data_IF_362368141866
#
_entry.id   IF_362368141866
#
_cell.length_a   1.000
_cell.length_b   1.000
_cell.length_c   1.000
_cell.angle_alpha   90.00
_cell.angle_beta   90.00
_cell.angle_gamma   90.00
#
_symmetry.space_group_name_H-M   'P 1'
#
loop_
_entity.id
_entity.type
_entity.pdbx_description
1 polymer ?
#
# COMPACT_ATOMS: atom_id res chain seq x y z
N UNK A 1 29.81 -4.65 4.51
CA UNK A 1 29.60 -2.81 5.64
C UNK A 1 28.06 -2.76 6.42
N UNK A 2 28.27 -2.64 7.29
CA UNK A 2 26.61 -2.79 8.31
C UNK A 2 26.58 -0.68 8.45
N UNK A 3 25.73 -0.57 7.87
CA UNK A 3 25.40 0.93 8.76
C UNK A 3 24.47 0.64 10.09
N UNK A 4 25.32 1.14 10.93
CA UNK A 4 24.57 1.44 12.66
C UNK A 4 23.10 1.52 12.19
N UNK A 5 22.44 0.55 13.71
CA UNK A 5 21.26 0.85 14.13
C UNK A 5 20.25 0.37 12.84
N UNK A 6 20.73 0.23 12.14
CA UNK A 6 19.41 0.05 10.22
C UNK A 6 18.94 -1.83 11.20
N UNK A 7 19.31 -2.71 11.48
CA UNK A 7 18.89 -3.87 11.38
C UNK A 7 17.97 -3.41 12.57
N UNK A 8 18.24 -2.26 13.56
CA UNK A 8 17.47 -2.29 14.88
C UNK A 8 15.93 -1.36 14.42
N UNK A 9 16.00 -0.17 13.70
CA UNK A 9 15.34 0.71 13.04
C UNK A 9 14.36 -0.22 12.06
N UNK A 10 14.98 -0.95 10.95
CA UNK A 10 14.04 -1.47 10.23
C UNK A 10 13.09 -2.67 10.83
N UNK A 11 13.32 -3.40 11.86
CA UNK A 11 12.35 -4.75 12.49
C UNK A 11 11.55 -3.90 13.32
N UNK A 12 11.66 -2.72 14.22
CA UNK A 12 11.00 -1.93 15.45
C UNK A 12 9.77 -1.35 15.23
N UNK A 13 9.20 -1.40 13.21
CA UNK A 13 7.65 -1.47 13.35
C UNK A 13 7.10 -2.43 13.88
N UNK A 14 7.62 -3.22 13.13
CA UNK A 14 6.74 -4.80 13.33
C UNK A 14 6.81 -5.79 15.28
N UNK A 15 8.29 -4.81 15.83
CA UNK A 15 8.22 -5.06 17.28
C UNK A 15 7.23 -4.81 18.19
N UNK A 16 7.30 -3.30 17.25
CA UNK A 16 5.80 -1.99 17.73
C UNK A 16 4.59 -2.61 17.45
N UNK A 17 4.03 -3.46 16.55
CA UNK A 17 2.70 -3.87 16.28
C UNK A 17 2.83 -5.32 16.92
N UNK A 18 3.52 -6.30 17.00
CA UNK A 18 4.17 -7.02 18.14
C UNK A 18 3.49 -6.69 19.69
N UNK A 19 3.89 -5.86 20.11
CA UNK A 19 4.08 -5.25 21.48
C UNK A 19 2.33 -4.51 21.93
N UNK A 20 1.85 -4.12 20.90
CA UNK A 20 1.16 -3.10 20.93
C UNK A 20 -0.55 -3.86 21.20
N UNK A 21 -0.32 -4.93 20.31
CA UNK A 21 -1.70 -5.92 20.49
C UNK A 21 -2.86 -5.32 20.99
N UNK A 22 -2.30 -5.55 22.78
CA UNK A 22 -2.80 -5.71 24.02
C UNK A 22 -2.81 -4.22 24.68
N UNK A 23 -2.05 -3.28 23.87
CA UNK A 23 -1.46 -1.49 24.44
C UNK A 23 -2.65 -0.66 23.92
N UNK A 24 -2.93 0.39 24.95
CA UNK A 24 -3.87 1.23 24.38
C UNK A 24 -3.37 2.16 23.33
N UNK A 25 -2.16 1.94 22.72
CA UNK A 25 -1.60 3.04 21.78
C UNK A 25 -2.00 1.91 20.32
N UNK A 26 -1.85 0.24 20.87
CA UNK A 26 -2.27 -0.05 19.21
C UNK A 26 -3.84 -0.40 19.15
N UNK A 27 -4.81 -0.04 20.73
CA UNK A 27 -6.34 -0.32 20.26
C UNK A 27 -6.40 0.81 19.58
N UNK A 28 -5.70 2.56 20.10
CA UNK A 28 -6.34 3.57 19.19
C UNK A 28 -6.18 3.71 18.04
N UNK A 29 -4.54 2.90 17.34
CA UNK A 29 -4.00 2.40 16.07
C UNK A 29 -4.95 1.51 15.43
N UNK A 30 -5.50 0.30 15.53
CA UNK A 30 -6.71 -0.20 14.94
C UNK A 30 -7.90 0.90 14.93
N UNK A 31 -8.76 1.46 15.73
CA UNK A 31 -9.35 2.11 15.56
C UNK A 31 -9.34 3.23 14.38
N UNK A 32 -8.39 3.81 14.95
CA UNK A 32 -7.79 4.41 13.43
C UNK A 32 -7.55 4.48 12.11
N UNK A 33 -7.25 2.94 11.52
CA UNK A 33 -6.84 2.19 10.82
C UNK A 33 -8.22 1.74 9.81
N UNK A 34 -9.18 1.31 11.10
CA UNK A 34 -10.41 0.83 10.14
C UNK A 34 -11.12 1.73 9.77
N UNK A 35 -11.12 2.78 9.61
CA UNK A 35 -11.63 4.10 9.19
C UNK A 35 -11.78 4.02 7.37
N UNK A 36 -12.81 4.08 7.38
CA UNK A 36 -12.62 3.80 5.46
C UNK A 36 -11.46 4.97 4.91
N UNK A 37 -10.91 5.54 3.89
CA UNK A 37 -10.31 6.11 2.93
C UNK A 37 -11.48 6.76 2.20
N UNK A 38 -11.68 8.14 2.43
CA UNK A 38 -12.76 9.09 1.68
C UNK A 38 -12.48 9.61 0.59
N UNK A 39 -11.02 9.45 0.13
CA UNK A 39 -10.55 10.37 -1.09
C UNK A 39 -10.20 9.26 -2.15
N UNK A 40 -10.13 9.75 -3.38
CA UNK A 40 -10.47 8.80 -4.78
C UNK A 40 -9.07 8.61 -4.66
N UNK A 41 -8.66 7.15 -5.12
CA UNK A 41 -7.30 6.36 -4.71
C UNK A 41 -7.12 5.25 -6.04
N UNK A 42 -6.17 5.20 -6.06
CA UNK A 42 -5.41 4.60 -7.10
C UNK A 42 -4.56 3.91 -6.44
N UNK A 43 -4.40 2.02 -6.68
CA UNK A 43 -3.90 1.33 -6.10
C UNK A 43 -2.90 0.78 -7.45
N UNK A 44 -1.87 0.96 -7.16
CA UNK A 44 -0.97 -0.16 -8.45
C UNK A 44 0.13 -1.10 -7.70
N UNK A 45 -0.33 -2.52 -8.22
CA UNK A 45 0.42 -3.43 -7.28
C UNK A 45 1.23 -4.45 -8.66
N UNK A 46 2.38 -4.47 -8.27
CA UNK A 46 2.87 -5.63 -8.85
C UNK A 46 2.38 -7.26 -8.69
N UNK A 47 1.76 -8.22 -9.65
CA UNK A 47 1.43 -9.67 -10.17
C UNK A 47 2.74 -10.24 -9.47
N UNK A 48 3.86 -10.61 -9.45
CA UNK A 48 4.62 -10.83 -9.00
C UNK A 48 5.45 -10.38 -7.26
N UNK A 49 4.77 -9.78 -6.66
CA UNK A 49 4.90 -8.82 -5.39
C UNK A 49 4.98 -10.65 -4.26
N UNK A 50 6.21 -10.87 -3.99
CA UNK A 50 6.66 -11.89 -2.72
C UNK A 50 6.58 -11.86 -1.35
N UNK A 51 6.45 -10.17 -1.18
CA UNK A 51 6.23 -9.12 0.01
C UNK A 51 4.34 -9.26 0.28
N UNK A 52 3.92 -8.40 -0.44
CA UNK A 52 2.56 -8.89 -0.25
C UNK A 52 1.59 -9.36 -1.35
N UNK A 53 1.10 -10.59 -1.29
CA UNK A 53 0.65 -11.43 -2.69
C UNK A 53 -0.69 -10.31 -2.83
N UNK A 54 -0.98 -10.38 -4.66
CA UNK A 54 -2.05 -10.23 -5.19
C UNK A 54 -3.53 -10.61 -4.67
N UNK A 55 -3.55 -11.62 -3.85
CA UNK A 55 -4.51 -12.18 -3.57
C UNK A 55 -5.23 -11.69 -2.10
N UNK A 56 -4.13 -11.37 -1.75
CA UNK A 56 -4.31 -10.38 -0.36
C UNK A 56 -4.70 -9.23 -0.26
N UNK A 57 -4.45 -8.40 -1.53
CA UNK A 57 -4.85 -6.89 -2.24
C UNK A 57 -5.65 -6.75 -2.50
N UNK A 58 -6.02 -8.19 -3.00
CA UNK A 58 -7.49 -8.14 -4.23
C UNK A 58 -8.21 -8.13 -3.29
N UNK A 59 -9.91 -6.92 -3.81
CA UNK A 59 -10.60 -6.31 -2.66
C UNK A 59 -10.11 -5.48 -1.45
N UNK A 60 -9.55 -5.21 -1.66
CA UNK A 60 -8.90 -3.76 -0.87
C UNK A 60 -9.87 -2.25 -1.26
N UNK A 61 -10.78 -2.51 -2.49
CA UNK A 61 -11.59 -1.35 -2.47
C UNK A 61 -12.86 -1.29 -1.42
N UNK A 62 -12.84 -2.66 -0.68
CA UNK A 62 -14.30 -2.42 0.92
C UNK A 62 -13.90 -2.04 1.67
N UNK A 63 -12.44 -1.31 1.45
CA UNK A 63 -11.85 -0.26 2.92
C UNK A 63 -11.78 1.36 1.77
N UNK A 64 -12.50 1.79 0.87
CA UNK A 64 -12.49 2.67 -0.05
C UNK A 64 -13.66 3.24 -0.30
N UNK A 65 -14.24 4.44 0.89
CA UNK A 65 -15.50 5.17 0.37
C UNK A 65 -15.61 6.19 -0.35
N UNK A 66 -14.57 5.62 -1.80
CA UNK A 66 -14.70 7.07 -2.58
C UNK A 66 -14.02 6.18 -4.16
N UNK A 67 -14.21 6.63 -5.23
CA UNK A 67 -13.45 6.65 -5.95
C UNK A 67 -12.38 4.89 -6.40
N UNK A 68 -12.40 4.09 -6.77
CA UNK A 68 -10.93 3.37 -6.46
C UNK A 68 -11.00 2.91 -7.81
N UNK A 69 -9.06 3.05 -8.02
CA UNK A 69 -9.11 2.04 -9.33
C UNK A 69 -7.74 0.85 -8.89
N UNK A 70 -8.08 0.11 -9.59
CA UNK A 70 -6.85 -1.18 -8.73
C UNK A 70 -6.45 -1.49 -10.09
N UNK A 71 -5.07 -1.49 -10.53
CA UNK A 71 -3.94 -1.66 -11.67
C UNK A 71 -2.94 -3.00 -11.17
N UNK A 72 -2.96 -4.10 -11.85
CA UNK A 72 -1.84 -4.64 -11.46
C UNK A 72 -0.99 -4.81 -12.64
N UNK A 73 -0.35 -4.81 -12.41
CA UNK A 73 0.93 -4.80 -13.47
C UNK A 73 1.84 -6.47 -13.09
N UNK A 74 1.53 -6.79 -14.92
CA UNK A 74 2.45 -8.09 -15.12
C UNK A 74 3.42 -7.90 -15.04
N UNK A 75 4.27 -9.15 -15.03
CA UNK A 75 5.86 -9.36 -14.71
C UNK A 75 6.39 -8.37 -13.69
N UNK A 76 6.02 -7.47 -12.62
CA UNK A 76 6.61 -6.66 -12.10
C UNK A 76 6.41 -7.34 -10.10
N UNK A 77 7.43 -7.40 -9.50
CA UNK A 77 7.46 -7.09 -8.04
C UNK A 77 6.56 -6.35 -7.16
N UNK A 78 7.30 -6.23 -5.94
CA UNK A 78 7.37 -5.31 -4.78
C UNK A 78 7.07 -3.75 -5.41
N UNK A 79 8.11 -2.97 -5.93
CA UNK A 79 8.34 -2.26 -6.33
C UNK A 79 8.15 -1.72 -7.57
N UNK A 80 7.01 -1.45 -8.34
CA UNK A 80 6.40 -1.24 -9.62
C UNK A 80 7.50 0.19 -10.31
N UNK A 81 7.68 0.91 -9.18
CA UNK A 81 8.50 1.92 -9.19
C UNK A 81 9.10 2.36 -9.86
N UNK A 82 10.56 0.83 -9.23
CA UNK A 82 11.65 1.23 -9.62
C UNK A 82 11.53 0.12 -10.83
N UNK A 83 10.74 -0.81 -10.66
CA UNK A 83 10.83 -2.17 -11.72
C UNK A 83 10.30 -1.75 -13.20
N UNK A 84 9.51 -0.91 -13.69
CA UNK A 84 8.61 -0.23 -14.72
C UNK A 84 8.50 1.24 -14.35
N UNK A 85 9.52 2.39 -14.12
CA UNK A 85 8.94 3.26 -13.94
C UNK A 85 8.15 4.03 -14.99
N UNK A 86 8.40 3.79 -16.35
CA UNK A 86 7.79 4.15 -16.80
C UNK A 86 6.16 4.19 -17.10
N UNK A 87 5.75 2.74 -16.92
CA UNK A 87 4.23 2.31 -17.14
C UNK A 87 3.62 2.72 -15.79
N UNK A 88 4.65 2.72 -14.36
CA UNK A 88 4.40 3.60 -13.42
C UNK A 88 3.54 4.88 -13.41
N UNK A 89 4.35 5.55 -13.88
CA UNK A 89 4.69 6.87 -14.16
C UNK A 89 3.57 7.34 -15.17
N UNK A 90 3.07 6.75 -15.69
CA UNK A 90 2.33 6.89 -17.05
C UNK A 90 1.20 6.44 -16.58
N UNK A 91 0.67 5.37 -15.85
CA UNK A 91 -0.66 5.09 -15.15
C UNK A 91 -1.15 6.15 -13.84
N UNK A 92 0.32 6.43 -12.90
CA UNK A 92 -0.17 7.92 -11.93
C UNK A 92 -0.23 8.70 -12.46
N UNK A 93 0.21 9.71 -13.81
CA UNK A 93 0.31 10.58 -14.41
C UNK A 93 -1.13 11.21 -15.24
N UNK A 94 -1.42 10.21 -15.54
CA UNK A 94 -3.23 9.49 -16.34
C UNK A 94 -4.03 9.77 -15.39
N UNK A 95 -4.60 9.04 -14.24
CA UNK A 95 -4.81 8.77 -13.42
C UNK A 95 -5.34 10.02 -12.11
N UNK A 96 -3.87 11.26 -12.43
CA UNK A 96 -4.09 12.20 -11.82
C UNK A 96 -4.86 13.80 -12.63
N UNK A 97 -4.39 12.86 -14.05
CA UNK A 97 -5.26 13.97 -15.21
C UNK A 97 -7.16 13.82 -15.31
N UNK A 98 -7.06 12.64 -14.84
CA UNK A 98 -8.78 12.01 -14.88
C UNK A 98 -9.84 13.13 -14.00
N UNK A 99 -10.46 13.60 -14.29
CA UNK A 99 -11.76 14.90 -13.52
C UNK A 99 -12.48 13.66 -13.26
N UNK A 100 -12.90 12.48 -13.50
CA UNK A 100 -14.01 12.01 -13.08
C UNK A 100 -13.23 10.22 -13.14
N UNK A 101 -13.32 10.41 -11.62
CA UNK A 101 -12.46 8.85 -11.26
C UNK A 101 -13.12 7.93 -10.49
N UNK A 102 -14.66 9.04 -10.86
CA UNK A 102 -16.06 7.87 -10.55
C UNK A 102 -16.69 6.84 -11.81
N UNK A 103 -16.12 7.35 -13.10
CA UNK A 103 -16.44 6.43 -14.57
C UNK A 103 -15.72 4.86 -14.59
#
# INVERSE_FOLDING_TARGET
MSIPSTAHCSIEPYRWMVRSMARPDGIQFNRRMKRPVRVPTLHLHGSLDPAVRTRSSAGSGQYVEAPYRWRLFDGVGHFPHEEDPIAFSTELINWLKDPEPDR
#
